data_IF_172130847764
#
_entry.id   IF_172130847764
#
_cell.length_a   1.000
_cell.length_b   1.000
_cell.length_c   1.000
_cell.angle_alpha   90.00
_cell.angle_beta   90.00
_cell.angle_gamma   90.00
#
_symmetry.space_group_name_H-M   'P 1'
#
loop_
_entity.id
_entity.type
_entity.pdbx_description
1 polymer ?
2 polymer ?
3 water ?
#
# COMPACT_ATOMS: atom_id res chain seq x y z
N UNK A 3 -14.19 16.21 18.10
CA UNK A 3 -15.45 15.70 17.59
C UNK A 3 -15.65 16.02 16.11
N UNK A 4 -15.15 17.16 15.64
CA UNK A 4 -15.36 17.48 14.23
C UNK A 4 -14.06 17.42 13.44
N UNK A 5 -13.08 18.21 13.84
CA UNK A 5 -11.80 18.26 13.15
C UNK A 5 -10.67 18.44 14.16
N UNK A 6 -9.92 17.37 14.44
CA UNK A 6 -8.82 17.46 15.38
C UNK A 6 -7.45 17.36 14.70
N UNK A 7 -7.42 17.74 13.43
CA UNK A 7 -6.16 17.79 12.70
C UNK A 7 -5.31 18.97 13.16
N UNK A 8 -4.02 18.85 12.89
CA UNK A 8 -3.05 19.90 13.16
C UNK A 8 -3.00 20.91 12.01
N UNK A 9 -2.96 20.41 10.78
CA UNK A 9 -3.00 21.27 9.61
C UNK A 9 -3.52 20.45 8.43
N UNK A 10 -3.51 21.05 7.25
CA UNK A 10 -4.13 20.43 6.07
C UNK A 10 -3.44 20.87 4.80
N UNK A 11 -3.71 20.13 3.73
CA UNK A 11 -3.31 20.51 2.39
C UNK A 11 -4.52 20.24 1.50
N UNK A 12 -4.92 21.22 0.68
CA UNK A 12 -6.15 21.05 -0.09
C UNK A 12 -6.10 21.59 -1.51
N UNK A 13 -4.94 21.44 -2.16
CA UNK A 13 -4.79 21.97 -3.52
C UNK A 13 -5.36 21.05 -4.61
N UNK A 14 -5.54 19.76 -4.33
CA UNK A 14 -6.19 18.89 -5.30
C UNK A 14 -7.63 19.35 -5.49
N UNK A 15 -8.13 19.18 -6.72
CA UNK A 15 -9.52 19.53 -7.04
C UNK A 15 -10.37 18.29 -7.30
N UNK A 16 -9.89 17.13 -6.86
CA UNK A 16 -10.62 15.87 -6.96
C UNK A 16 -10.01 14.93 -5.92
N UNK A 17 -10.57 13.74 -5.78
CA UNK A 17 -10.13 12.75 -4.79
C UNK A 17 -8.60 12.55 -4.74
N UNK A 18 -8.06 12.45 -3.53
CA UNK A 18 -6.66 12.08 -3.37
C UNK A 18 -6.56 10.57 -3.21
N UNK A 19 -5.98 9.90 -4.20
CA UNK A 19 -5.92 8.43 -4.21
C UNK A 19 -4.67 7.87 -3.54
N UNK A 20 -3.58 8.62 -3.63
CA UNK A 20 -2.29 8.09 -3.19
C UNK A 20 -1.50 9.14 -2.43
N UNK A 21 -0.73 8.67 -1.45
CA UNK A 21 0.16 9.54 -0.69
C UNK A 21 1.45 8.80 -0.37
N UNK A 22 2.56 9.51 -0.55
CA UNK A 22 3.88 8.96 -0.28
C UNK A 22 4.73 10.00 0.41
N UNK A 23 5.80 9.54 1.08
CA UNK A 23 6.66 10.43 1.83
C UNK A 23 8.12 10.11 1.52
N UNK A 24 8.94 11.15 1.40
CA UNK A 24 10.36 10.97 1.15
C UNK A 24 11.01 10.21 2.31
N UNK A 25 12.01 9.37 2.03
CA UNK A 25 12.59 8.59 3.12
C UNK A 25 13.35 9.44 4.15
N UNK A 26 13.90 10.60 3.77
CA UNK A 26 14.76 11.37 4.67
C UNK A 26 14.43 12.85 4.79
N UNK A 27 13.66 13.37 3.85
CA UNK A 27 13.22 14.77 3.84
C UNK A 27 11.77 14.87 4.29
N UNK A 28 11.38 16.02 4.88
CA UNK A 28 9.98 16.23 5.32
C UNK A 28 9.08 16.61 4.15
N UNK A 29 8.93 15.67 3.22
CA UNK A 29 8.27 15.94 1.95
C UNK A 29 7.25 14.87 1.59
N UNK A 30 6.02 15.32 1.38
CA UNK A 30 4.89 14.52 0.96
C UNK A 30 4.62 14.68 -0.53
N UNK A 31 4.22 13.60 -1.19
CA UNK A 31 3.67 13.70 -2.53
C UNK A 31 2.28 13.08 -2.52
N UNK A 32 1.27 13.79 -2.99
CA UNK A 32 -0.06 13.20 -3.11
C UNK A 32 -0.50 13.20 -4.56
N UNK A 33 -1.32 12.22 -4.92
CA UNK A 33 -1.74 12.05 -6.30
C UNK A 33 -3.24 11.97 -6.36
N UNK A 34 -3.85 12.61 -7.36
CA UNK A 34 -5.29 12.75 -7.36
C UNK A 34 -6.05 12.53 -8.66
N UNK A 35 -7.36 12.55 -8.54
CA UNK A 35 -8.26 12.43 -9.67
C UNK A 35 -8.23 13.64 -10.58
N UNK A 36 -7.55 14.70 -10.15
CA UNK A 36 -7.32 15.85 -11.02
C UNK A 36 -6.11 15.64 -11.93
N UNK A 37 -5.59 14.42 -11.99
CA UNK A 37 -4.50 14.03 -12.88
C UNK A 37 -3.21 14.80 -12.59
N UNK A 38 -2.99 15.10 -11.31
CA UNK A 38 -1.86 15.89 -10.86
C UNK A 38 -1.23 15.24 -9.66
N UNK A 39 0.07 15.50 -9.43
CA UNK A 39 0.65 15.17 -8.13
C UNK A 39 1.14 16.46 -7.46
N UNK A 40 0.85 16.64 -6.17
CA UNK A 40 1.32 17.82 -5.46
C UNK A 40 2.36 17.45 -4.42
N UNK A 41 3.36 18.32 -4.30
CA UNK A 41 4.44 18.15 -3.34
C UNK A 41 4.34 19.23 -2.28
N UNK A 42 4.42 18.80 -1.03
CA UNK A 42 4.25 19.71 0.10
C UNK A 42 4.93 19.17 1.36
N UNK A 43 5.23 20.04 2.31
CA UNK A 43 6.05 19.61 3.43
C UNK A 43 5.23 19.09 4.62
N UNK A 44 5.85 18.24 5.43
CA UNK A 44 5.18 17.55 6.52
C UNK A 44 5.58 18.09 7.90
N UNK A 45 6.42 19.13 7.94
CA UNK A 45 6.96 19.57 9.21
C UNK A 45 6.56 21.00 9.58
N UNK A 46 5.60 21.56 8.86
CA UNK A 46 5.20 22.94 9.12
C UNK A 46 3.69 23.16 9.04
N UNK A 47 3.22 24.21 9.72
CA UNK A 47 1.80 24.56 9.76
C UNK A 47 1.60 26.01 9.32
N UNK A 48 0.99 26.23 8.14
CA UNK A 48 0.52 25.22 7.18
C UNK A 48 1.69 24.61 6.42
N UNK A 49 1.44 23.53 5.66
CA UNK A 49 2.52 22.99 4.84
C UNK A 49 3.03 24.01 3.83
N UNK A 50 4.31 23.92 3.50
CA UNK A 50 4.83 24.62 2.35
C UNK A 50 4.39 23.86 1.10
N UNK A 51 3.79 24.58 0.17
CA UNK A 51 3.37 24.03 -1.13
C UNK A 51 4.62 24.08 -2.02
N UNK A 52 5.28 22.95 -2.19
CA UNK A 52 6.52 22.94 -2.96
C UNK A 52 6.24 23.07 -4.44
N UNK A 53 5.26 22.31 -4.93
CA UNK A 53 4.96 22.42 -6.35
C UNK A 53 4.14 21.28 -6.88
N UNK A 54 4.06 21.17 -8.21
CA UNK A 54 3.11 20.29 -8.85
C UNK A 54 3.72 19.58 -10.05
N UNK A 55 3.48 18.28 -10.12
CA UNK A 55 3.91 17.46 -11.23
C UNK A 55 2.75 17.25 -12.17
N UNK A 56 3.04 17.39 -13.46
CA UNK A 56 2.07 17.28 -14.53
C UNK A 56 2.52 16.30 -15.59
N UNK A 57 1.67 16.06 -16.58
CA UNK A 57 2.00 15.16 -17.68
C UNK A 57 1.22 13.87 -17.65
N UNK A 58 0.34 13.74 -16.66
CA UNK A 58 -0.44 12.51 -16.50
C UNK A 58 -1.62 12.47 -17.47
N UNK A 59 -2.03 11.26 -17.85
CA UNK A 59 -3.14 11.08 -18.77
C UNK A 59 -4.43 10.64 -18.09
N UNK A 60 -4.39 10.54 -16.76
CA UNK A 60 -5.51 10.05 -15.95
C UNK A 60 -5.15 10.22 -14.49
N UNK A 61 -5.99 9.69 -13.61
CA UNK A 61 -5.79 9.82 -12.17
C UNK A 61 -4.46 9.24 -11.72
N UNK A 62 -3.77 9.98 -10.87
CA UNK A 62 -2.52 9.49 -10.28
C UNK A 62 -2.80 8.55 -9.09
N UNK A 63 -2.32 7.32 -9.20
CA UNK A 63 -2.68 6.28 -8.21
C UNK A 63 -1.49 5.66 -7.49
N UNK A 64 -0.29 6.19 -7.73
CA UNK A 64 0.87 5.85 -6.91
C UNK A 64 1.85 7.01 -6.88
N UNK A 65 2.39 7.27 -5.70
CA UNK A 65 3.44 8.27 -5.50
C UNK A 65 4.49 7.67 -4.59
N UNK A 66 5.62 7.27 -5.15
CA UNK A 66 6.60 6.51 -4.38
C UNK A 66 8.00 7.06 -4.56
N UNK A 67 8.65 7.43 -3.46
CA UNK A 67 10.05 7.84 -3.52
C UNK A 67 10.97 6.62 -3.48
N UNK A 68 12.08 6.68 -4.20
CA UNK A 68 13.04 5.59 -4.13
C UNK A 68 13.74 5.59 -2.76
N UNK A 69 14.22 4.42 -2.35
CA UNK A 69 14.71 4.21 -0.99
C UNK A 69 15.88 5.12 -0.63
N UNK A 70 16.72 5.44 -1.61
CA UNK A 70 17.92 6.24 -1.33
C UNK A 70 17.62 7.74 -1.43
N UNK A 71 16.40 8.07 -1.87
CA UNK A 71 15.88 9.43 -1.84
C UNK A 71 16.16 10.30 -3.07
N UNK A 72 16.70 9.73 -4.12
CA UNK A 72 17.05 10.53 -5.28
C UNK A 72 15.92 10.82 -6.26
N UNK A 73 14.91 9.96 -6.26
CA UNK A 73 13.89 9.99 -7.28
C UNK A 73 12.49 9.78 -6.74
N UNK A 74 11.53 10.24 -7.53
CA UNK A 74 10.11 10.08 -7.24
C UNK A 74 9.47 9.38 -8.44
N UNK A 75 8.73 8.32 -8.18
CA UNK A 75 8.07 7.55 -9.22
C UNK A 75 6.57 7.66 -9.05
N UNK A 76 5.89 8.06 -10.12
CA UNK A 76 4.43 8.19 -10.08
C UNK A 76 3.78 7.41 -11.21
N UNK A 77 2.55 6.96 -11.02
CA UNK A 77 1.87 6.17 -12.04
C UNK A 77 0.41 6.57 -12.13
N UNK A 78 -0.17 6.46 -13.33
CA UNK A 78 -1.57 6.84 -13.45
C UNK A 78 -2.44 5.77 -14.12
N UNK A 79 -3.74 6.01 -14.15
CA UNK A 79 -4.69 5.01 -14.63
C UNK A 79 -4.74 4.94 -16.16
N UNK A 80 -3.91 5.73 -16.84
CA UNK A 80 -3.73 5.56 -18.29
C UNK A 80 -2.43 4.82 -18.60
N UNK A 81 -1.78 4.31 -17.57
CA UNK A 81 -0.62 3.46 -17.78
C UNK A 81 0.70 4.22 -17.84
N UNK A 82 0.67 5.52 -17.58
CA UNK A 82 1.92 6.27 -17.56
C UNK A 82 2.70 6.04 -16.27
N UNK A 83 4.02 5.97 -16.39
CA UNK A 83 4.92 6.10 -15.25
C UNK A 83 5.82 7.29 -15.51
N UNK A 84 5.92 8.20 -14.53
CA UNK A 84 6.85 9.31 -14.60
C UNK A 84 7.90 9.20 -13.52
N UNK A 85 9.13 9.58 -13.86
CA UNK A 85 10.24 9.61 -12.94
C UNK A 85 10.80 11.02 -12.84
N UNK A 86 10.76 11.56 -11.63
CA UNK A 86 11.32 12.89 -11.35
C UNK A 86 12.56 12.79 -10.50
N UNK A 87 13.57 13.59 -10.85
CA UNK A 87 14.83 13.62 -10.14
C UNK A 87 14.82 14.79 -9.14
N UNK A 88 15.18 14.52 -7.88
CA UNK A 88 15.24 15.57 -6.88
C UNK A 88 16.34 16.56 -7.19
N UNK A 89 16.07 17.83 -6.92
CA UNK A 89 17.01 18.91 -7.21
C UNK A 89 17.08 19.82 -6.01
N UNK A 90 18.20 20.53 -5.89
CA UNK A 90 18.33 21.61 -4.92
C UNK A 90 17.95 21.17 -3.52
N UNK A 91 18.58 20.09 -3.06
CA UNK A 91 18.33 19.55 -1.75
C UNK A 91 16.93 19.03 -1.51
N UNK A 92 16.18 18.82 -2.60
CA UNK A 92 14.84 18.27 -2.50
C UNK A 92 13.72 19.29 -2.61
N UNK A 93 14.09 20.53 -2.90
CA UNK A 93 13.13 21.61 -3.04
C UNK A 93 12.38 21.55 -4.37
N UNK A 94 13.05 21.01 -5.39
CA UNK A 94 12.44 20.93 -6.72
C UNK A 94 12.59 19.53 -7.27
N UNK A 95 11.64 19.12 -8.12
CA UNK A 95 11.62 17.77 -8.68
C UNK A 95 11.39 17.87 -10.18
N UNK A 96 12.40 17.46 -10.93
CA UNK A 96 12.46 17.69 -12.37
C UNK A 96 12.20 16.41 -13.14
N UNK A 97 11.32 16.48 -14.15
CA UNK A 97 11.04 15.27 -14.95
C UNK A 97 12.30 14.73 -15.61
N UNK A 98 12.58 13.45 -15.36
CA UNK A 98 13.79 12.83 -15.87
C UNK A 98 13.46 11.83 -16.95
N UNK A 99 12.39 11.08 -16.76
CA UNK A 99 12.05 10.05 -17.75
C UNK A 99 10.60 9.64 -17.59
N UNK A 100 10.05 8.99 -18.61
CA UNK A 100 8.69 8.48 -18.48
C UNK A 100 8.45 7.37 -19.49
N UNK A 101 7.34 6.65 -19.29
CA UNK A 101 6.94 5.60 -20.20
C UNK A 101 5.43 5.40 -20.14
N UNK A 102 4.90 4.64 -21.08
CA UNK A 102 3.49 4.27 -21.09
C UNK A 102 3.34 2.93 -21.77
N UNK A 103 3.64 1.87 -21.03
CA UNK A 103 3.77 0.52 -21.61
C UNK A 103 2.49 -0.31 -21.53
N UNK A 104 1.50 0.17 -20.77
CA UNK A 104 0.25 -0.55 -20.54
C UNK A 104 -0.93 0.41 -20.61
N UNK A 105 -2.14 -0.13 -20.68
CA UNK A 105 -3.34 0.69 -20.70
C UNK A 105 -3.66 1.32 -19.34
N UNK A 106 -3.40 0.57 -18.26
CA UNK A 106 -3.75 1.04 -16.92
C UNK A 106 -2.92 0.33 -15.87
N UNK A 107 -2.27 1.12 -15.01
CA UNK A 107 -1.50 0.59 -13.90
C UNK A 107 -2.39 0.50 -12.68
N UNK A 108 -2.32 -0.64 -12.01
CA UNK A 108 -3.12 -0.89 -10.82
C UNK A 108 -2.35 -0.53 -9.54
N UNK A 109 -1.06 -0.84 -9.51
CA UNK A 109 -0.21 -0.56 -8.36
C UNK A 109 1.20 -0.31 -8.85
N UNK A 110 1.94 0.50 -8.10
CA UNK A 110 3.38 0.68 -8.31
C UNK A 110 4.02 0.87 -6.95
N UNK A 111 5.14 0.17 -6.71
CA UNK A 111 5.91 0.31 -5.48
C UNK A 111 7.37 0.47 -5.79
N UNK A 112 8.04 1.34 -5.05
CA UNK A 112 9.49 1.36 -5.06
C UNK A 112 10.01 0.30 -4.08
N UNK A 113 11.21 -0.19 -4.34
CA UNK A 113 11.81 -1.19 -3.45
C UNK A 113 12.16 -0.52 -2.12
N UNK A 114 11.89 -1.20 -1.00
CA UNK A 114 12.12 -0.56 0.31
C UNK A 114 13.58 -0.39 0.68
N UNK A 115 14.48 -1.18 0.11
CA UNK A 115 15.87 -1.16 0.57
C UNK A 115 16.91 -1.04 -0.55
N UNK A 116 16.53 -1.44 -1.76
CA UNK A 116 17.43 -1.40 -2.91
C UNK A 116 17.21 -0.12 -3.71
N UNK A 117 18.27 0.68 -3.85
CA UNK A 117 18.16 2.00 -4.49
C UNK A 117 17.57 1.96 -5.88
N UNK A 118 16.83 3.02 -6.23
CA UNK A 118 16.48 3.33 -7.61
C UNK A 118 15.74 2.20 -8.33
N UNK A 119 14.87 1.49 -7.62
CA UNK A 119 14.22 0.30 -8.14
C UNK A 119 12.70 0.37 -7.91
N UNK A 120 11.92 -0.03 -8.89
CA UNK A 120 10.46 -0.11 -8.67
C UNK A 120 9.81 -1.15 -9.56
N UNK A 121 8.59 -1.54 -9.18
CA UNK A 121 7.80 -2.46 -9.98
C UNK A 121 6.36 -1.99 -10.07
N UNK A 122 5.65 -2.47 -11.09
CA UNK A 122 4.23 -2.15 -11.20
C UNK A 122 3.49 -3.27 -11.91
N UNK A 123 2.17 -3.29 -11.72
CA UNK A 123 1.32 -4.30 -12.33
C UNK A 123 0.15 -3.63 -13.01
N UNK A 124 -0.37 -4.27 -14.05
CA UNK A 124 -1.34 -3.64 -14.94
C UNK A 124 -2.63 -4.42 -15.06
N UNK A 125 -3.65 -3.78 -15.62
CA UNK A 125 -4.95 -4.45 -15.75
C UNK A 125 -4.90 -5.60 -16.75
N UNK A 126 -3.90 -5.63 -17.63
CA UNK A 126 -3.78 -6.77 -18.54
C UNK A 126 -3.03 -7.93 -17.90
N UNK A 127 -2.76 -7.83 -16.60
CA UNK A 127 -2.09 -8.87 -15.85
C UNK A 127 -0.57 -8.78 -15.84
N UNK A 128 -0.01 -7.87 -16.63
CA UNK A 128 1.45 -7.85 -16.80
C UNK A 128 2.16 -7.25 -15.59
N UNK A 129 3.41 -7.68 -15.41
CA UNK A 129 4.25 -7.31 -14.29
C UNK A 129 5.54 -6.74 -14.81
N UNK A 130 5.96 -5.60 -14.26
CA UNK A 130 7.13 -4.89 -14.79
C UNK A 130 8.07 -4.50 -13.67
N UNK A 131 9.38 -4.66 -13.88
CA UNK A 131 10.33 -4.13 -12.91
C UNK A 131 11.40 -3.34 -13.62
N UNK A 132 11.69 -2.16 -13.07
CA UNK A 132 12.61 -1.18 -13.62
C UNK A 132 13.61 -0.70 -12.60
N UNK A 133 14.77 -0.28 -13.11
CA UNK A 133 15.65 0.56 -12.31
C UNK A 133 15.77 1.93 -12.99
N UNK A 134 16.29 2.87 -12.23
CA UNK A 134 16.47 4.24 -12.68
C UNK A 134 17.96 4.54 -12.69
N UNK A 135 18.48 5.03 -13.82
CA UNK A 135 19.90 5.31 -13.89
C UNK A 135 20.33 6.44 -12.95
N UNK A 136 21.41 6.22 -12.20
CA UNK A 136 21.90 7.19 -11.23
C UNK A 136 22.44 8.48 -11.84
N UNK A 137 22.85 8.43 -13.10
CA UNK A 137 23.43 9.60 -13.74
C UNK A 137 22.40 10.49 -14.46
N UNK A 138 21.42 9.90 -15.14
CA UNK A 138 20.50 10.74 -15.91
C UNK A 138 19.03 10.41 -15.64
N UNK A 139 18.78 9.50 -14.71
CA UNK A 139 17.41 9.14 -14.37
C UNK A 139 16.65 8.37 -15.43
N UNK A 140 17.34 7.85 -16.43
CA UNK A 140 16.68 7.10 -17.50
C UNK A 140 16.17 5.75 -17.00
N UNK A 141 15.14 5.24 -17.66
CA UNK A 141 14.51 3.99 -17.27
C UNK A 141 15.27 2.78 -17.81
N UNK A 142 15.48 1.81 -16.93
CA UNK A 142 16.18 0.58 -17.29
C UNK A 142 15.28 -0.60 -16.97
N UNK A 143 14.71 -1.22 -17.99
CA UNK A 143 13.78 -2.33 -17.77
C UNK A 143 14.55 -3.57 -17.30
N UNK A 144 14.15 -4.13 -16.17
CA UNK A 144 14.75 -5.38 -15.72
C UNK A 144 13.92 -6.57 -16.20
N UNK A 145 12.60 -6.45 -16.13
CA UNK A 145 11.75 -7.54 -16.62
C UNK A 145 10.36 -7.06 -16.98
N UNK A 146 9.70 -7.85 -17.83
CA UNK A 146 8.31 -7.64 -18.24
C UNK A 146 7.69 -9.00 -18.46
N UNK A 147 6.77 -9.39 -17.57
CA UNK A 147 6.23 -10.74 -17.56
C UNK A 147 4.72 -10.76 -17.74
N UNK A 148 4.26 -11.65 -18.62
CA UNK A 148 2.86 -11.78 -18.96
C UNK A 148 2.39 -13.19 -18.60
N UNK A 149 2.02 -13.37 -17.34
CA UNK A 149 1.64 -14.68 -16.82
C UNK A 149 0.23 -14.65 -16.24
N UNK A 150 -0.01 -13.70 -15.33
CA UNK A 150 -1.37 -13.49 -14.85
C UNK A 150 -2.32 -13.21 -16.03
N UNK A 151 -3.51 -13.79 -15.99
CA UNK A 151 -4.44 -13.65 -17.12
C UNK A 151 -5.56 -12.63 -16.88
N UNK A 152 -5.64 -12.11 -15.65
CA UNK A 152 -6.50 -10.98 -15.32
C UNK A 152 -5.66 -9.93 -14.62
N UNK A 153 -6.28 -8.80 -14.27
CA UNK A 153 -5.59 -7.70 -13.57
C UNK A 153 -4.57 -8.19 -12.55
N UNK A 154 -3.35 -7.66 -12.62
CA UNK A 154 -2.37 -7.86 -11.56
C UNK A 154 -2.68 -6.86 -10.46
N UNK A 155 -3.33 -7.34 -9.40
CA UNK A 155 -3.93 -6.48 -8.36
C UNK A 155 -2.94 -5.86 -7.39
N UNK A 156 -1.85 -6.56 -7.13
CA UNK A 156 -0.90 -6.11 -6.12
C UNK A 156 0.45 -6.78 -6.32
N UNK A 157 1.49 -6.13 -5.82
CA UNK A 157 2.81 -6.73 -5.76
C UNK A 157 3.43 -6.40 -4.42
N UNK A 158 4.44 -7.18 -4.03
CA UNK A 158 5.16 -6.95 -2.78
C UNK A 158 6.55 -7.52 -2.93
N UNK A 159 7.57 -6.69 -2.71
CA UNK A 159 8.94 -7.22 -2.78
C UNK A 159 9.20 -8.14 -1.61
N UNK A 160 10.03 -9.17 -1.83
CA UNK A 160 10.40 -10.12 -0.78
C UNK A 160 11.91 -10.20 -0.68
N UNK A 161 12.41 -10.84 0.37
CA UNK A 161 13.85 -11.02 0.56
C UNK A 161 14.61 -9.71 0.37
N UNK A 162 14.21 -8.70 1.14
CA UNK A 162 14.68 -7.33 0.96
C UNK A 162 15.88 -7.02 1.83
N UNK A 163 16.31 -7.99 2.64
CA UNK A 163 17.46 -7.80 3.53
C UNK A 163 18.66 -8.64 3.11
N UNK A 164 18.75 -8.91 1.81
CA UNK A 164 19.74 -9.85 1.29
C UNK A 164 20.76 -9.21 0.35
N UNK A 165 20.71 -7.90 0.20
CA UNK A 165 21.64 -7.20 -0.66
C UNK A 165 21.04 -6.76 -2.00
N UNK A 166 21.77 -5.91 -2.71
CA UNK A 166 21.26 -5.25 -3.92
C UNK A 166 21.08 -6.20 -5.10
N UNK A 167 21.68 -7.38 -5.04
CA UNK A 167 21.54 -8.33 -6.13
C UNK A 167 20.44 -9.36 -5.90
N UNK A 168 19.77 -9.29 -4.75
CA UNK A 168 18.64 -10.16 -4.50
C UNK A 168 17.37 -9.31 -4.62
N UNK A 169 16.82 -9.33 -5.82
CA UNK A 169 15.69 -8.50 -6.17
C UNK A 169 14.56 -9.42 -6.58
N UNK A 170 13.64 -9.65 -5.64
CA UNK A 170 12.58 -10.62 -5.87
C UNK A 170 11.25 -9.99 -5.52
N UNK A 171 10.20 -10.43 -6.23
CA UNK A 171 8.90 -9.77 -6.18
C UNK A 171 7.79 -10.81 -6.21
N UNK A 172 6.78 -10.65 -5.35
CA UNK A 172 5.60 -11.51 -5.44
C UNK A 172 4.43 -10.68 -5.96
N UNK A 173 3.70 -11.20 -6.94
CA UNK A 173 2.54 -10.50 -7.48
C UNK A 173 1.33 -11.43 -7.47
N UNK A 174 0.14 -10.83 -7.47
CA UNK A 174 -1.08 -11.61 -7.46
C UNK A 174 -2.10 -11.06 -8.44
N UNK A 175 -3.10 -11.88 -8.75
CA UNK A 175 -4.06 -11.53 -9.79
C UNK A 175 -5.48 -11.95 -9.44
N UNK A 176 -6.44 -11.27 -10.05
CA UNK A 176 -7.84 -11.63 -9.95
C UNK A 176 -8.14 -13.02 -10.54
N UNK A 177 -7.20 -13.60 -11.28
CA UNK A 177 -7.41 -14.95 -11.83
C UNK A 177 -7.00 -16.06 -10.86
N UNK A 178 -6.78 -15.68 -9.60
CA UNK A 178 -6.41 -16.58 -8.49
C UNK A 178 -4.94 -17.00 -8.48
N UNK A 179 -4.12 -16.46 -9.39
CA UNK A 179 -2.71 -16.84 -9.39
C UNK A 179 -1.83 -15.91 -8.58
N UNK A 180 -0.77 -16.50 -8.05
CA UNK A 180 0.26 -15.76 -7.32
C UNK A 180 1.59 -16.18 -7.91
N UNK A 181 2.45 -15.23 -8.26
CA UNK A 181 3.73 -15.54 -8.89
C UNK A 181 4.86 -14.88 -8.14
N UNK A 182 5.96 -15.60 -7.93
CA UNK A 182 7.18 -14.94 -7.45
C UNK A 182 8.18 -14.87 -8.58
N UNK A 183 8.86 -13.73 -8.67
CA UNK A 183 9.79 -13.42 -9.74
C UNK A 183 11.18 -13.09 -9.24
N UNK A 184 12.19 -13.57 -9.97
CA UNK A 184 13.51 -12.99 -9.89
C UNK A 184 13.52 -11.82 -10.88
N UNK A 185 13.53 -10.59 -10.36
CA UNK A 185 13.35 -9.43 -11.24
C UNK A 185 14.52 -9.17 -12.19
N UNK A 186 15.71 -9.64 -11.84
CA UNK A 186 16.88 -9.42 -12.68
C UNK A 186 16.89 -10.34 -13.90
N UNK A 187 16.29 -11.53 -13.76
CA UNK A 187 16.24 -12.48 -14.87
C UNK A 187 14.86 -12.59 -15.51
N UNK A 188 13.85 -12.09 -14.82
CA UNK A 188 12.48 -12.23 -15.29
C UNK A 188 11.87 -13.61 -15.09
N UNK A 189 12.59 -14.51 -14.44
CA UNK A 189 12.09 -15.88 -14.34
C UNK A 189 11.04 -16.02 -13.24
N UNK A 190 10.08 -16.89 -13.49
CA UNK A 190 9.05 -17.22 -12.52
C UNK A 190 9.55 -18.29 -11.57
N UNK A 191 9.79 -17.91 -10.33
CA UNK A 191 10.31 -18.84 -9.33
C UNK A 191 9.27 -19.88 -9.00
N UNK A 192 8.05 -19.43 -8.75
CA UNK A 192 6.91 -20.32 -8.57
C UNK A 192 5.61 -19.63 -8.95
N UNK A 193 4.58 -20.45 -9.16
CA UNK A 193 3.24 -19.96 -9.45
C UNK A 193 2.22 -20.81 -8.71
N UNK A 194 1.39 -20.14 -7.92
CA UNK A 194 0.26 -20.75 -7.27
C UNK A 194 -0.96 -20.53 -8.15
N UNK A 195 -1.69 -21.61 -8.43
CA UNK A 195 -2.93 -21.51 -9.19
C UNK A 195 -4.10 -22.02 -8.36
N UNK A 196 -5.30 -21.91 -8.93
CA UNK A 196 -6.52 -22.34 -8.29
C UNK A 196 -6.40 -23.80 -7.87
N UNK A 197 -5.73 -24.58 -8.69
CA UNK A 197 -5.58 -26.00 -8.42
C UNK A 197 -4.79 -26.30 -7.15
N UNK A 198 -4.03 -25.31 -6.68
CA UNK A 198 -3.18 -25.48 -5.51
C UNK A 198 -3.76 -24.84 -4.26
N UNK A 199 -4.93 -24.22 -4.41
CA UNK A 199 -5.64 -23.67 -3.25
C UNK A 199 -7.03 -24.30 -3.18
N UNK A 200 -7.04 -25.64 -3.22
CA UNK A 200 -8.26 -26.43 -3.01
C UNK A 200 -9.29 -26.22 -4.10
N UNK A 201 -8.84 -25.74 -5.26
CA UNK A 201 -9.75 -25.46 -6.36
C UNK A 201 -10.60 -24.22 -6.16
N UNK A 202 -10.30 -23.44 -5.12
CA UNK A 202 -11.13 -22.27 -4.80
C UNK A 202 -10.86 -21.09 -5.71
N UNK A 203 -11.93 -20.38 -6.08
CA UNK A 203 -11.80 -19.10 -6.75
C UNK A 203 -11.36 -18.06 -5.72
N UNK A 204 -10.25 -17.38 -5.98
CA UNK A 204 -9.72 -16.39 -5.03
C UNK A 204 -9.10 -15.21 -5.74
N UNK A 205 -9.92 -14.22 -6.10
CA UNK A 205 -9.40 -13.06 -6.82
C UNK A 205 -8.59 -12.22 -5.84
N UNK A 206 -7.28 -12.39 -5.90
CA UNK A 206 -6.37 -11.77 -4.94
C UNK A 206 -6.32 -10.28 -5.11
N UNK A 207 -6.26 -9.56 -3.99
CA UNK A 207 -6.16 -8.11 -4.04
C UNK A 207 -5.17 -7.49 -3.06
N UNK A 208 -4.77 -8.22 -2.02
CA UNK A 208 -3.89 -7.67 -0.99
C UNK A 208 -2.70 -8.58 -0.72
N UNK A 209 -1.55 -7.96 -0.47
CA UNK A 209 -0.32 -8.68 -0.12
C UNK A 209 0.45 -7.93 0.95
N UNK A 210 1.03 -8.68 1.89
CA UNK A 210 1.85 -8.08 2.93
C UNK A 210 2.94 -9.04 3.39
N UNK A 211 4.19 -8.57 3.27
CA UNK A 211 5.38 -9.29 3.71
C UNK A 211 5.51 -9.30 5.22
N UNK A 212 5.78 -10.48 5.79
CA UNK A 212 5.96 -10.64 7.22
C UNK A 212 7.32 -10.18 7.69
N UNK A 213 7.39 -9.65 8.92
CA UNK A 213 8.69 -9.34 9.54
C UNK A 213 9.46 -10.63 9.85
N UNK A 214 10.76 -10.62 9.53
CA UNK A 214 11.61 -11.79 9.66
C UNK A 214 11.65 -12.33 11.10
N UNK A 215 11.53 -11.43 12.07
CA UNK A 215 11.55 -11.83 13.47
C UNK A 215 10.31 -12.63 13.89
N UNK A 216 9.25 -12.51 13.10
CA UNK A 216 8.04 -13.30 13.33
C UNK A 216 8.12 -14.69 12.70
N UNK A 217 9.07 -14.86 11.78
CA UNK A 217 9.09 -16.05 10.94
C UNK A 217 10.37 -16.87 11.08
N UNK A 218 11.08 -16.66 12.18
CA UNK A 218 12.31 -17.38 12.46
C UNK A 218 13.35 -17.18 11.36
N UNK A 219 13.52 -15.93 10.92
CA UNK A 219 14.58 -15.61 9.97
C UNK A 219 14.15 -15.57 8.52
N UNK A 220 12.97 -16.10 8.23
CA UNK A 220 12.49 -16.18 6.85
C UNK A 220 12.03 -14.81 6.33
N UNK A 221 12.72 -14.32 5.31
CA UNK A 221 12.45 -12.98 4.80
C UNK A 221 11.49 -13.01 3.60
N UNK A 222 10.80 -14.13 3.40
CA UNK A 222 9.91 -14.28 2.26
C UNK A 222 8.55 -14.89 2.57
N UNK A 223 8.02 -14.64 3.77
CA UNK A 223 6.66 -15.08 4.09
C UNK A 223 5.67 -13.97 3.75
N UNK A 224 4.64 -14.30 2.96
CA UNK A 224 3.70 -13.27 2.51
C UNK A 224 2.27 -13.68 2.81
N UNK A 225 1.50 -12.75 3.36
CA UNK A 225 0.07 -12.93 3.52
C UNK A 225 -0.66 -12.33 2.34
N UNK A 226 -1.69 -13.04 1.89
CA UNK A 226 -2.44 -12.72 0.69
C UNK A 226 -3.92 -12.74 1.01
N UNK A 227 -4.65 -11.72 0.55
CA UNK A 227 -6.08 -11.69 0.77
C UNK A 227 -6.86 -11.49 -0.51
N UNK A 228 -8.00 -12.17 -0.64
CA UNK A 228 -8.83 -12.07 -1.84
C UNK A 228 -10.08 -11.21 -1.64
N UNK A 229 -10.79 -10.93 -2.73
CA UNK A 229 -12.00 -10.12 -2.63
C UNK A 229 -13.23 -10.92 -2.18
N UNK A 230 -13.01 -12.19 -1.85
CA UNK A 230 -14.09 -13.03 -1.32
C UNK A 230 -13.68 -13.74 -0.04
N UNK A 231 -12.76 -13.12 0.70
CA UNK A 231 -12.49 -13.52 2.06
C UNK A 231 -11.53 -14.67 2.26
N UNK A 232 -10.76 -15.01 1.23
CA UNK A 232 -9.75 -16.03 1.38
C UNK A 232 -8.42 -15.42 1.80
N UNK A 233 -7.85 -16.01 2.84
CA UNK A 233 -6.56 -15.63 3.39
C UNK A 233 -5.57 -16.75 3.17
N UNK A 234 -4.45 -16.43 2.50
CA UNK A 234 -3.37 -17.40 2.31
C UNK A 234 -2.09 -16.85 2.87
N UNK A 235 -1.36 -17.63 3.64
CA UNK A 235 -0.04 -17.25 4.08
C UNK A 235 0.90 -18.24 3.43
N UNK A 236 1.84 -17.71 2.64
CA UNK A 236 2.70 -18.56 1.82
C UNK A 236 4.18 -18.32 2.10
N UNK A 237 4.96 -19.39 1.96
CA UNK A 237 6.40 -19.30 2.13
C UNK A 237 7.07 -19.17 0.77
N UNK A 238 7.46 -17.95 0.42
CA UNK A 238 8.01 -17.73 -0.91
C UNK A 238 9.43 -18.27 -1.05
N UNK A 239 10.02 -18.71 0.07
CA UNK A 239 11.36 -19.30 0.04
C UNK A 239 11.30 -20.82 0.09
N UNK A 240 10.09 -21.37 0.03
CA UNK A 240 9.89 -22.81 -0.14
C UNK A 240 8.87 -23.05 -1.25
N UNK A 241 9.09 -22.42 -2.40
CA UNK A 241 8.27 -22.65 -3.57
C UNK A 241 6.80 -22.29 -3.46
N UNK A 242 6.48 -21.39 -2.53
CA UNK A 242 5.11 -20.96 -2.35
C UNK A 242 4.28 -21.90 -1.49
N UNK A 243 4.97 -22.70 -0.68
CA UNK A 243 4.29 -23.62 0.24
C UNK A 243 3.26 -22.87 1.07
N UNK A 244 2.08 -23.46 1.23
CA UNK A 244 1.02 -22.80 1.96
C UNK A 244 1.13 -23.09 3.46
N UNK A 245 1.36 -22.02 4.23
CA UNK A 245 1.46 -22.10 5.69
C UNK A 245 0.08 -21.99 6.31
N UNK A 246 -0.80 -21.27 5.63
CA UNK A 246 -2.18 -21.18 6.10
C UNK A 246 -3.12 -20.83 4.96
N UNK A 247 -4.32 -21.41 4.98
CA UNK A 247 -5.34 -21.07 4.01
C UNK A 247 -6.71 -21.19 4.66
N UNK A 248 -7.46 -20.10 4.69
CA UNK A 248 -8.81 -20.17 5.26
C UNK A 248 -9.72 -19.08 4.75
N UNK A 249 -11.03 -19.31 4.88
CA UNK A 249 -12.02 -18.29 4.57
C UNK A 249 -12.33 -17.57 5.89
N UNK A 250 -12.21 -16.24 5.89
CA UNK A 250 -12.11 -15.54 7.17
C UNK A 250 -13.45 -15.05 7.71
N UNK A 251 -14.51 -15.19 6.92
CA UNK A 251 -15.82 -14.76 7.36
C UNK A 251 -16.89 -15.53 6.59
N UNK A 252 -17.99 -15.82 7.27
CA UNK A 252 -19.17 -16.38 6.63
C UNK A 252 -20.23 -15.29 6.59
N UNK A 253 -20.67 -14.93 5.39
CA UNK A 253 -21.63 -13.85 5.23
C UNK A 253 -23.06 -14.36 5.35
N UNK A 254 -23.96 -13.49 5.77
CA UNK A 254 -25.37 -13.80 5.73
C UNK A 254 -25.81 -13.77 4.27
N UNK A 255 -26.85 -14.53 3.92
CA UNK A 255 -27.33 -14.55 2.53
C UNK A 255 -27.55 -13.17 1.90
N UNK A 256 -28.08 -12.22 2.67
CA UNK A 256 -28.42 -10.90 2.15
C UNK A 256 -27.19 -10.07 1.75
N UNK A 257 -26.02 -10.43 2.28
CA UNK A 257 -24.83 -9.59 2.11
C UNK A 257 -24.21 -9.70 0.74
N UNK A 258 -23.77 -8.56 0.21
CA UNK A 258 -22.96 -8.52 -1.00
C UNK A 258 -21.69 -9.30 -0.74
N UNK A 259 -21.24 -10.10 -1.72
CA UNK A 259 -20.09 -10.95 -1.52
C UNK A 259 -18.83 -10.10 -1.24
N UNK A 260 -18.83 -8.88 -1.74
CA UNK A 260 -17.70 -7.98 -1.51
C UNK A 260 -17.54 -7.59 -0.06
N UNK A 261 -18.53 -7.85 0.77
CA UNK A 261 -18.38 -7.62 2.21
C UNK A 261 -17.20 -8.42 2.78
N UNK A 262 -16.84 -9.53 2.11
CA UNK A 262 -15.75 -10.37 2.59
C UNK A 262 -14.38 -9.97 2.05
N UNK A 263 -14.34 -8.91 1.25
CA UNK A 263 -13.12 -8.52 0.54
C UNK A 263 -12.04 -8.01 1.51
N UNK A 264 -10.85 -8.60 1.43
CA UNK A 264 -9.74 -8.27 2.33
C UNK A 264 -8.87 -7.17 1.71
N UNK A 265 -9.07 -5.94 2.16
CA UNK A 265 -8.52 -4.75 1.52
C UNK A 265 -7.13 -4.39 2.00
N UNK A 266 -6.77 -4.84 3.20
CA UNK A 266 -5.47 -4.46 3.74
C UNK A 266 -5.02 -5.46 4.78
N UNK A 267 -3.71 -5.70 4.82
CA UNK A 267 -3.10 -6.65 5.74
C UNK A 267 -1.89 -6.00 6.38
N UNK A 268 -1.70 -6.20 7.68
CA UNK A 268 -0.55 -5.65 8.40
C UNK A 268 -0.08 -6.62 9.47
N UNK A 269 1.23 -6.69 9.69
CA UNK A 269 1.81 -7.57 10.70
C UNK A 269 2.37 -6.82 11.91
N UNK A 270 2.26 -7.44 13.08
CA UNK A 270 2.94 -6.99 14.30
C UNK A 270 3.88 -8.06 14.84
N UNK A 271 5.17 -7.79 14.78
CA UNK A 271 6.17 -8.70 15.34
C UNK A 271 6.03 -8.81 16.87
N UNK A 272 5.77 -7.68 17.53
CA UNK A 272 5.77 -7.66 18.99
C UNK A 272 4.65 -8.52 19.57
N UNK A 273 3.50 -8.51 18.93
CA UNK A 273 2.34 -9.22 19.46
C UNK A 273 2.11 -10.56 18.75
N UNK A 274 2.97 -10.88 17.79
CA UNK A 274 2.78 -12.06 16.94
C UNK A 274 1.35 -12.06 16.41
N UNK A 275 0.97 -10.95 15.78
CA UNK A 275 -0.36 -10.79 15.23
C UNK A 275 -0.29 -10.40 13.77
N UNK A 276 -1.31 -10.80 13.02
CA UNK A 276 -1.49 -10.34 11.66
C UNK A 276 -2.93 -9.83 11.55
N UNK A 277 -3.10 -8.57 11.15
CA UNK A 277 -4.42 -7.98 11.06
C UNK A 277 -4.90 -7.90 9.63
N UNK A 278 -6.16 -8.21 9.41
CA UNK A 278 -6.74 -8.04 8.08
C UNK A 278 -7.99 -7.20 8.19
N UNK A 279 -8.22 -6.35 7.19
CA UNK A 279 -9.34 -5.43 7.21
C UNK A 279 -10.27 -5.68 6.05
N UNK A 280 -11.58 -5.72 6.32
CA UNK A 280 -12.56 -6.12 5.33
C UNK A 280 -13.49 -4.98 4.90
N UNK A 281 -14.08 -5.13 3.72
CA UNK A 281 -15.07 -4.15 3.24
C UNK A 281 -16.29 -4.04 4.19
N UNK A 282 -16.66 -5.12 4.85
CA UNK A 282 -17.78 -5.06 5.80
C UNK A 282 -17.45 -4.31 7.10
N UNK A 283 -16.19 -3.92 7.27
CA UNK A 283 -15.77 -3.17 8.45
C UNK A 283 -15.04 -3.96 9.51
N UNK A 284 -15.02 -5.28 9.37
CA UNK A 284 -14.33 -6.13 10.35
C UNK A 284 -12.81 -5.99 10.21
N UNK A 285 -12.15 -5.95 11.37
CA UNK A 285 -10.70 -5.99 11.44
C UNK A 285 -10.37 -7.20 12.30
N UNK A 286 -9.74 -8.19 11.70
CA UNK A 286 -9.50 -9.47 12.40
C UNK A 286 -8.03 -9.60 12.72
N UNK A 287 -7.74 -9.84 14.00
CA UNK A 287 -6.36 -10.00 14.45
C UNK A 287 -6.10 -11.45 14.78
N UNK A 288 -5.25 -12.05 13.92
CA UNK A 288 -4.83 -13.45 13.96
C UNK A 288 -3.53 -13.64 14.70
N UNK A 289 -3.48 -14.65 15.56
CA UNK A 289 -2.20 -15.10 16.11
C UNK A 289 -1.41 -15.78 14.98
N UNK A 290 -0.11 -15.51 14.89
CA UNK A 290 0.65 -15.92 13.71
C UNK A 290 1.32 -17.29 13.87
N UNK A 291 0.93 -18.02 14.91
CA UNK A 291 1.39 -19.38 15.10
C UNK A 291 0.25 -20.38 14.87
N UNK A 292 -0.91 -20.09 15.45
CA UNK A 292 -2.07 -20.96 15.34
C UNK A 292 -3.04 -20.52 14.26
N UNK A 293 -2.86 -19.30 13.76
CA UNK A 293 -3.70 -18.74 12.71
C UNK A 293 -5.17 -18.80 13.12
N UNK A 294 -5.44 -18.32 14.33
CA UNK A 294 -6.78 -18.20 14.87
C UNK A 294 -7.01 -16.74 15.26
N UNK A 295 -8.25 -16.29 15.11
CA UNK A 295 -8.59 -14.93 15.53
C UNK A 295 -8.50 -14.81 17.03
N UNK A 296 -7.75 -13.81 17.48
CA UNK A 296 -7.59 -13.54 18.90
C UNK A 296 -8.39 -12.31 19.27
N UNK A 297 -8.44 -11.34 18.36
CA UNK A 297 -9.23 -10.16 18.69
C UNK A 297 -9.84 -9.56 17.44
N UNK A 298 -10.91 -8.78 17.58
CA UNK A 298 -11.46 -8.12 16.40
C UNK A 298 -12.03 -6.75 16.72
N UNK A 299 -11.97 -5.89 15.72
CA UNK A 299 -12.62 -4.59 15.75
C UNK A 299 -13.68 -4.56 14.69
N UNK A 300 -14.71 -3.75 14.88
CA UNK A 300 -15.76 -3.67 13.87
C UNK A 300 -16.04 -2.21 13.59
N UNK A 301 -15.58 -1.72 12.45
CA UNK A 301 -15.89 -0.36 12.04
C UNK A 301 -17.25 -0.30 11.36
N UNK A 302 -17.84 0.88 11.30
CA UNK A 302 -19.18 1.00 10.75
C UNK A 302 -19.22 0.98 9.22
N UNK A 303 -18.06 1.02 8.57
CA UNK A 303 -18.01 0.91 7.10
C UNK A 303 -16.65 0.36 6.69
N UNK A 304 -16.40 0.27 5.38
CA UNK A 304 -15.21 -0.41 4.87
C UNK A 304 -13.88 0.09 5.43
N UNK A 305 -13.02 -0.86 5.78
CA UNK A 305 -11.62 -0.58 6.05
C UNK A 305 -10.96 -0.24 4.73
N UNK A 306 -10.07 0.75 4.73
CA UNK A 306 -9.34 1.07 3.51
C UNK A 306 -7.84 0.81 3.64
N UNK A 307 -7.31 0.87 4.86
CA UNK A 307 -5.90 0.56 5.09
C UNK A 307 -5.65 0.28 6.57
N UNK A 308 -4.77 -0.69 6.84
CA UNK A 308 -4.35 -1.02 8.20
C UNK A 308 -2.85 -0.84 8.32
N UNK A 309 -2.39 -0.45 9.51
CA UNK A 309 -0.95 -0.32 9.75
C UNK A 309 -0.66 -0.45 11.24
N UNK A 310 0.09 -1.48 11.60
CA UNK A 310 0.64 -1.60 12.95
C UNK A 310 1.79 -0.61 13.12
N UNK A 311 1.88 -0.02 14.30
CA UNK A 311 3.05 0.77 14.67
C UNK A 311 3.22 0.70 16.18
N UNK A 312 4.30 0.05 16.63
CA UNK A 312 4.48 -0.21 18.06
C UNK A 312 3.27 -0.92 18.64
N UNK A 313 2.66 -0.35 19.67
CA UNK A 313 1.56 -1.02 20.33
C UNK A 313 0.23 -0.81 19.59
N UNK A 314 0.24 0.08 18.60
CA UNK A 314 -1.01 0.53 17.99
C UNK A 314 -1.32 -0.16 16.69
N UNK A 315 -2.61 -0.27 16.39
CA UNK A 315 -3.09 -0.59 15.06
C UNK A 315 -3.89 0.60 14.56
N UNK A 316 -3.43 1.18 13.45
CA UNK A 316 -4.13 2.28 12.80
C UNK A 316 -4.96 1.74 11.66
N UNK A 317 -6.19 2.23 11.54
CA UNK A 317 -7.12 1.74 10.56
C UNK A 317 -7.90 2.89 9.94
N UNK A 318 -7.68 3.16 8.66
CA UNK A 318 -8.49 4.19 7.98
C UNK A 318 -9.77 3.56 7.46
N UNK A 319 -10.81 4.40 7.33
CA UNK A 319 -12.15 3.92 7.05
C UNK A 319 -12.83 4.82 6.02
N UNK A 320 -13.72 4.23 5.23
CA UNK A 320 -14.42 4.97 4.19
C UNK A 320 -15.45 5.93 4.82
N UNK A 321 -15.68 5.82 6.14
CA UNK A 321 -16.52 6.81 6.83
C UNK A 321 -15.78 8.12 7.11
N UNK A 322 -14.52 8.19 6.71
CA UNK A 322 -13.74 9.41 6.82
C UNK A 322 -12.84 9.52 8.03
N UNK A 323 -12.79 8.48 8.86
CA UNK A 323 -12.06 8.51 10.12
C UNK A 323 -10.83 7.61 10.07
N UNK A 324 -9.81 7.95 10.86
CA UNK A 324 -8.71 7.00 11.07
C UNK A 324 -8.66 6.63 12.53
N UNK A 325 -8.85 5.34 12.80
CA UNK A 325 -8.88 4.82 14.18
C UNK A 325 -7.51 4.40 14.67
N UNK A 326 -7.23 4.70 15.93
CA UNK A 326 -6.01 4.25 16.57
C UNK A 326 -6.38 3.41 17.77
N UNK A 327 -6.12 2.11 17.64
CA UNK A 327 -6.40 1.12 18.67
C UNK A 327 -5.15 0.61 19.34
N UNK A 328 -5.21 0.40 20.65
CA UNK A 328 -4.21 -0.46 21.27
C UNK A 328 -4.48 -1.89 20.81
N UNK A 329 -3.50 -2.51 20.16
CA UNK A 329 -3.75 -3.80 19.50
C UNK A 329 -4.08 -4.91 20.48
N UNK A 330 -3.40 -4.88 21.63
CA UNK A 330 -3.53 -5.93 22.64
C UNK A 330 -4.79 -5.76 23.50
N UNK A 331 -5.06 -4.53 23.93
CA UNK A 331 -6.18 -4.27 24.83
C UNK A 331 -7.47 -3.87 24.10
N UNK A 332 -7.32 -3.37 22.88
CA UNK A 332 -8.49 -2.98 22.09
C UNK A 332 -8.92 -1.55 22.31
N UNK A 333 -8.29 -0.88 23.27
CA UNK A 333 -8.65 0.51 23.60
C UNK A 333 -8.65 1.40 22.36
N UNK A 334 -9.73 2.14 22.15
CA UNK A 334 -9.75 3.18 21.12
C UNK A 334 -9.03 4.38 21.70
N UNK A 335 -7.75 4.51 21.36
CA UNK A 335 -6.93 5.57 21.92
C UNK A 335 -7.18 6.90 21.26
N UNK A 336 -7.51 6.86 19.97
CA UNK A 336 -7.68 8.12 19.26
C UNK A 336 -8.48 7.92 18.00
N UNK A 337 -9.24 8.93 17.60
CA UNK A 337 -9.85 8.90 16.28
C UNK A 337 -9.53 10.20 15.57
N UNK A 338 -8.83 10.08 14.45
CA UNK A 338 -8.57 11.21 13.56
C UNK A 338 -9.85 11.56 12.82
N UNK A 339 -10.38 12.75 13.10
CA UNK A 339 -11.62 13.23 12.50
C UNK A 339 -11.40 14.57 11.79
N UNK A 340 -12.15 14.78 10.71
CA UNK A 340 -12.08 16.02 9.96
C UNK A 340 -12.48 15.86 8.51
N UNK A 341 -12.36 14.66 7.98
CA UNK A 341 -12.77 14.39 6.61
C UNK A 341 -14.27 14.32 6.48
N UNK A 342 -14.80 14.78 5.35
CA UNK A 342 -16.24 14.62 5.14
C UNK A 342 -16.55 13.58 4.06
N UNK A 343 -15.50 12.93 3.55
CA UNK A 343 -15.65 11.73 2.73
C UNK A 343 -14.61 10.73 3.20
N UNK A 344 -14.51 9.58 2.53
CA UNK A 344 -13.63 8.53 3.02
C UNK A 344 -12.15 8.85 2.97
N UNK A 345 -11.39 8.20 3.85
CA UNK A 345 -9.92 8.22 3.77
C UNK A 345 -9.49 7.06 2.89
N UNK A 346 -8.76 7.37 1.81
CA UNK A 346 -8.39 6.36 0.81
C UNK A 346 -6.98 5.80 0.99
N UNK A 347 -6.16 6.49 1.78
CA UNK A 347 -4.75 6.10 1.97
C UNK A 347 -4.24 6.94 3.14
N UNK A 348 -3.18 6.50 3.82
CA UNK A 348 -2.53 7.35 4.80
C UNK A 348 -1.11 6.87 5.03
N UNK A 349 -0.29 7.77 5.58
CA UNK A 349 1.08 7.48 5.96
C UNK A 349 1.24 7.81 7.44
N UNK A 350 2.25 7.20 8.05
CA UNK A 350 2.57 7.42 9.46
C UNK A 350 4.00 7.90 9.55
N UNK A 351 4.21 9.03 10.21
CA UNK A 351 5.51 9.65 10.37
C UNK A 351 6.00 9.61 11.80
N UNK A 352 7.26 9.22 11.97
CA UNK A 352 7.93 9.29 13.26
C UNK A 352 8.89 10.45 13.33
N UNK A 353 9.03 11.04 14.52
CA UNK A 353 10.14 11.97 14.76
C UNK A 353 11.47 11.28 14.45
N UNK A 354 12.36 11.94 13.71
CA UNK A 354 13.57 11.28 13.24
C UNK A 354 14.49 10.94 14.38
N UNK A 355 14.64 11.85 15.32
CA UNK A 355 15.55 11.63 16.45
C UNK A 355 14.80 11.61 17.78
N UNK A 356 15.17 10.67 18.66
CA UNK A 356 14.65 10.64 20.03
C UNK A 356 15.28 11.78 20.80
N UNK A 357 14.55 12.89 20.89
CA UNK A 357 15.08 14.18 21.31
C UNK A 357 15.71 14.19 22.69
N UNK A 358 14.89 13.89 23.70
CA UNK A 358 15.27 14.04 25.08
C UNK A 358 13.99 13.84 25.87
N UNK A 359 12.87 14.05 25.18
CA UNK A 359 11.57 13.52 25.59
C UNK A 359 10.62 13.63 24.38
N UNK A 360 9.56 12.82 24.42
CA UNK A 360 8.89 12.27 23.23
C UNK A 360 7.84 13.12 22.52
N UNK A 361 8.10 13.39 21.25
CA UNK A 361 7.17 14.08 20.36
C UNK A 361 6.23 13.06 19.71
N UNK A 362 5.10 13.53 19.17
CA UNK A 362 4.07 12.63 18.64
C UNK A 362 4.30 12.21 17.20
N UNK A 363 3.87 10.99 16.88
CA UNK A 363 3.75 10.55 15.50
C UNK A 363 2.69 11.37 14.76
N UNK A 364 2.81 11.42 13.43
CA UNK A 364 1.77 12.03 12.61
C UNK A 364 1.14 11.04 11.67
N UNK A 365 -0.18 11.11 11.56
CA UNK A 365 -0.92 10.42 10.52
C UNK A 365 -1.27 11.44 9.45
N UNK A 366 -0.91 11.16 8.20
CA UNK A 366 -1.25 12.09 7.13
C UNK A 366 -2.10 11.37 6.10
N UNK A 367 -3.28 11.93 5.82
CA UNK A 367 -4.28 11.21 5.03
C UNK A 367 -4.37 11.63 3.58
N UNK A 368 -4.99 10.76 2.77
CA UNK A 368 -5.46 11.07 1.43
C UNK A 368 -6.99 10.96 1.44
N UNK A 369 -7.68 12.07 1.29
CA UNK A 369 -9.12 12.05 1.38
C UNK A 369 -9.86 12.04 0.05
N UNK A 370 -11.00 11.38 0.04
CA UNK A 370 -11.80 11.25 -1.17
C UNK A 370 -12.41 12.59 -1.59
N UNK A 371 -12.42 13.57 -0.69
CA UNK A 371 -12.98 14.88 -1.06
C UNK A 371 -11.91 15.82 -1.59
N UNK A 372 -10.67 15.36 -1.65
CA UNK A 372 -9.59 16.16 -2.22
C UNK A 372 -8.69 16.84 -1.21
N UNK A 373 -8.81 16.44 0.04
CA UNK A 373 -8.06 17.04 1.13
C UNK A 373 -7.13 16.02 1.79
N UNK A 374 -5.95 16.47 2.17
CA UNK A 374 -5.08 15.73 3.09
C UNK A 374 -5.05 16.40 4.44
N UNK A 375 -5.21 15.61 5.50
CA UNK A 375 -5.15 16.16 6.86
C UNK A 375 -3.92 15.60 7.58
N UNK A 376 -3.33 16.43 8.44
CA UNK A 376 -2.20 16.05 9.26
C UNK A 376 -2.67 15.95 10.70
N UNK A 377 -2.53 14.77 11.31
CA UNK A 377 -2.93 14.54 12.71
C UNK A 377 -1.75 14.20 13.59
N UNK A 378 -1.67 14.81 14.76
CA UNK A 378 -0.71 14.33 15.76
C UNK A 378 -1.40 13.34 16.65
N UNK A 379 -0.88 12.12 16.73
CA UNK A 379 -1.58 11.07 17.45
C UNK A 379 -0.86 10.71 18.75
N UNK A 380 -1.62 10.22 19.75
CA UNK A 380 -1.00 9.96 21.05
C UNK A 380 0.08 8.88 21.06
N UNK A 381 1.08 9.13 21.93
CA UNK A 381 2.21 8.29 22.39
C UNK A 381 3.58 8.98 22.22
N UNK B 2 -9.30 11.33 -13.70
CA UNK B 2 -10.60 11.46 -13.04
C UNK B 2 -11.26 10.11 -12.76
N UNK B 3 -10.75 9.05 -13.38
CA UNK B 3 -11.28 7.71 -13.08
C UNK B 3 -10.91 7.32 -11.64
N UNK B 4 -11.60 6.31 -11.12
CA UNK B 4 -11.38 5.82 -9.77
C UNK B 4 -10.86 4.40 -9.84
N UNK B 5 -9.84 4.08 -9.03
CA UNK B 5 -9.27 2.72 -9.06
C UNK B 5 -10.26 1.68 -8.54
N UNK B 6 -10.05 0.42 -8.88
CA UNK B 6 -11.01 -0.64 -8.58
C UNK B 6 -11.32 -0.77 -7.07
N UNK B 7 -10.32 -0.54 -6.23
CA UNK B 7 -10.52 -0.69 -4.80
C UNK B 7 -11.61 0.27 -4.30
N UNK B 8 -11.70 1.45 -4.90
CA UNK B 8 -12.73 2.42 -4.51
C UNK B 8 -14.13 1.87 -4.74
N UNK B 9 -14.29 1.14 -5.83
CA UNK B 9 -15.58 0.54 -6.11
C UNK B 9 -15.84 -0.61 -5.14
N UNK B 10 -14.79 -1.32 -4.73
CA UNK B 10 -15.01 -2.35 -3.70
C UNK B 10 -15.44 -1.76 -2.35
N UNK B 11 -14.83 -0.64 -1.94
CA UNK B 11 -15.17 -0.01 -0.66
C UNK B 11 -16.67 0.34 -0.63
N UNK B 12 -17.20 0.67 -1.81
CA UNK B 12 -18.60 1.05 -1.99
C UNK B 12 -19.48 -0.13 -2.39
N UNK B 13 -18.87 -1.31 -2.46
CA UNK B 13 -19.57 -2.53 -2.87
C UNK B 13 -20.26 -2.39 -4.22
N UNK B 14 -19.60 -1.66 -5.12
CA UNK B 14 -20.06 -1.47 -6.50
C UNK B 14 -21.45 -0.86 -6.62
N UNK B 15 -21.65 0.34 -6.08
CA UNK B 15 -22.84 1.13 -6.39
C UNK B 15 -23.05 1.18 -7.91
#
# INVERSE_FOLDING_TARGET
MAMSNNSLTYFDKHTDSVFAIGHHPNLPLVCTGGGDNLAHLWTSHSQPPKFAGTLTGYGESVISCSFTSEGGFLVTADMSGKVLVHMGQKGGAQWKLASQMQEVEEIVWLKTHPTIARTFAFGATDGSVWCYQINEQDGSLEQLMSGFVHQQDCSMGEFINTDKGENTLELVTCSLDSTIVAWNCFTGQQLFKITQAEIKGLEAPWISLSLAPETLTKGNSGVVACGSNNGLLAVINCNNGGAILHLSTVIELKPEQDELDASIESISWSSKFSLMAIGLVCGEILLYDTSAWRVRHKFVLEDSVTKLMFDNDDLFASCINGKVYQFNARTGQEKFVCVGHNMGVLDFILLHPVANTGTEQKRKVITAGDEGVSLVFEVPN
MARRPARCYRYQKNKPYPKSGSHHHHHH
#
